data_IF_109863098700
#
_entry.id   IF_109863098700
#
_cell.length_a   1.000
_cell.length_b   1.000
_cell.length_c   1.000
_cell.angle_alpha   90.00
_cell.angle_beta   90.00
_cell.angle_gamma   90.00
#
_symmetry.space_group_name_H-M   'P 1'
#
loop_
_entity.id
_entity.type
_entity.pdbx_description
1 polymer ?
#
# COMPACT_ATOMS: atom_id res chain seq x y z
N UNK A 1 6.80 9.71 -5.07
CA UNK A 1 5.39 10.25 -3.98
C UNK A 1 5.61 11.81 -3.97
N UNK A 2 4.58 12.97 -3.74
CA UNK A 2 5.54 13.54 -3.46
C UNK A 2 4.07 14.49 -2.58
N UNK A 3 3.74 15.46 -1.92
CA UNK A 3 2.88 15.97 -1.05
C UNK A 3 3.53 16.43 0.31
N UNK A 4 3.27 17.33 0.97
CA UNK A 4 3.59 17.64 2.15
C UNK A 4 2.51 17.14 3.08
N UNK A 5 3.39 17.09 4.53
CA UNK A 5 2.17 16.20 5.00
C UNK A 5 1.87 16.77 6.74
N UNK A 6 1.13 17.36 7.34
CA UNK A 6 0.75 17.25 8.48
C UNK A 6 1.28 16.72 9.45
N UNK A 7 1.06 16.83 10.78
CA UNK A 7 1.58 15.82 12.23
C UNK A 7 0.26 14.61 12.40
N UNK A 8 -1.14 15.30 11.91
CA UNK A 8 -2.50 14.46 11.50
C UNK A 8 -2.47 13.33 10.82
N UNK A 9 -1.16 13.36 9.95
CA UNK A 9 -1.04 12.32 8.79
C UNK A 9 -1.79 13.04 7.26
N UNK A 10 -2.73 14.02 7.01
CA UNK A 10 -3.15 14.55 6.28
C UNK A 10 -2.27 14.89 5.08
N UNK A 11 -2.81 14.48 3.85
CA UNK A 11 -1.80 15.54 2.94
C UNK A 11 -2.09 16.18 2.23
N UNK A 12 -1.20 17.11 2.05
CA UNK A 12 -1.23 18.86 1.52
C UNK A 12 -0.97 18.72 -0.11
N UNK A 13 -1.74 19.49 -0.86
CA UNK A 13 -1.45 19.97 -2.02
C UNK A 13 0.11 20.69 -2.05
N UNK A 14 0.64 20.62 -3.58
CA UNK A 14 2.08 21.06 -3.91
C UNK A 14 2.30 21.57 -5.01
N UNK A 15 2.98 22.52 -5.07
CA UNK A 15 3.49 23.19 -6.54
C UNK A 15 4.38 22.07 -7.43
N UNK A 16 3.99 22.79 -8.65
CA UNK A 16 5.44 22.16 -9.84
C UNK A 16 4.86 20.85 -10.39
N UNK A 17 3.65 20.34 -9.82
CA UNK A 17 2.96 18.82 -10.24
C UNK A 17 3.23 18.83 -11.76
N UNK A 18 3.12 19.65 -13.03
CA UNK A 18 3.91 19.13 -14.09
C UNK A 18 5.31 18.94 -14.26
N UNK A 19 5.94 19.23 -13.73
CA UNK A 19 7.71 19.11 -13.63
C UNK A 19 8.12 17.88 -13.20
N UNK A 20 7.38 17.85 -12.04
CA UNK A 20 7.22 16.44 -11.10
C UNK A 20 7.05 15.67 -11.70
N UNK A 21 6.15 15.21 -12.65
CA UNK A 21 5.30 14.22 -13.18
C UNK A 21 6.30 13.91 -14.77
N UNK A 22 6.62 15.34 -14.85
CA UNK A 22 7.54 14.94 -16.34
C UNK A 22 9.18 14.30 -15.79
N UNK A 23 9.50 14.62 -14.66
CA UNK A 23 10.93 14.20 -14.48
C UNK A 23 10.18 12.59 -14.04
N UNK A 24 9.55 12.19 -12.94
CA UNK A 24 9.44 10.43 -13.02
C UNK A 24 8.65 9.70 -13.78
N UNK A 25 8.66 10.66 -15.30
CA UNK A 25 8.74 9.94 -16.59
C UNK A 25 9.31 9.76 -16.79
N UNK A 26 10.51 10.50 -17.48
CA UNK A 26 11.95 10.52 -17.60
C UNK A 26 12.72 9.65 -16.63
N UNK A 27 12.79 9.57 -15.25
CA UNK A 27 13.65 8.47 -14.89
C UNK A 27 12.74 6.82 -14.91
N UNK A 28 11.74 7.00 -15.82
CA UNK A 28 10.87 5.61 -15.83
C UNK A 28 10.27 5.49 -14.55
N UNK A 29 9.41 5.83 -13.92
CA UNK A 29 8.60 5.72 -13.17
C UNK A 29 7.48 5.54 -13.33
N UNK A 30 6.81 4.42 -12.66
CA UNK A 30 5.52 3.72 -13.40
C UNK A 30 4.66 4.26 -12.51
N UNK A 31 4.60 4.65 -11.16
CA UNK A 31 3.68 4.72 -10.47
C UNK A 31 3.82 6.05 -9.94
N UNK A 32 3.28 6.97 -10.00
CA UNK A 32 3.42 8.61 -9.36
C UNK A 32 1.81 8.71 -8.20
N UNK A 33 2.38 8.53 -6.54
CA UNK A 33 1.43 9.24 -5.77
C UNK A 33 1.37 10.86 -5.71
N UNK A 34 0.52 11.27 -5.58
CA UNK A 34 -0.03 12.57 -5.69
C UNK A 34 -1.08 13.01 -5.17
N UNK A 35 -1.27 14.24 -3.83
CA UNK A 35 -2.09 14.51 -3.24
C UNK A 35 -3.54 14.64 -4.19
N UNK A 36 -4.69 14.25 -3.67
CA UNK A 36 -5.94 14.63 -4.14
C UNK A 36 -5.86 15.57 -4.17
N UNK A 37 -6.11 17.15 -3.90
CA UNK A 37 -6.45 18.59 -4.37
C UNK A 37 -5.38 18.75 -5.43
N UNK A 38 -4.25 18.00 -5.80
CA UNK A 38 -3.94 18.35 -7.34
C UNK A 38 -4.10 17.71 -8.40
N UNK A 39 -5.49 17.63 -8.09
CA UNK A 39 -6.15 16.39 -9.47
C UNK A 39 -6.28 17.73 -10.50
N UNK A 40 -6.75 18.83 -10.52
CA UNK A 40 -6.81 20.34 -11.20
C UNK A 40 -5.61 20.43 -12.02
N UNK A 41 -4.38 20.46 -11.22
CA UNK A 41 -3.31 20.53 -12.08
C UNK A 41 -2.73 19.04 -13.19
N UNK A 42 -3.67 18.09 -12.87
CA UNK A 42 -3.65 17.05 -13.75
C UNK A 42 -3.33 17.67 -15.24
N UNK A 43 -4.34 18.68 -15.50
CA UNK A 43 -4.61 18.68 -17.30
C UNK A 43 -3.53 19.11 -17.59
N UNK A 44 -2.50 19.90 -16.89
CA UNK A 44 -1.09 20.72 -17.66
C UNK A 44 -0.65 19.34 -18.05
N UNK A 45 -0.82 18.22 -17.61
CA UNK A 45 0.34 16.91 -18.05
C UNK A 45 0.12 16.59 -19.68
N UNK A 46 1.14 16.55 -20.09
CA UNK A 46 0.75 16.00 -21.59
C UNK A 46 0.31 14.65 -21.68
N UNK A 47 -0.91 14.28 -22.14
CA UNK A 47 -1.41 13.01 -22.30
C UNK A 47 -0.55 11.40 -22.55
N UNK A 48 0.21 11.69 -23.24
CA UNK A 48 1.23 10.64 -23.33
C UNK A 48 1.80 9.96 -22.22
N UNK A 49 2.02 11.23 -21.18
CA UNK A 49 2.69 11.01 -19.57
C UNK A 49 1.44 10.10 -19.16
N UNK A 50 0.51 10.89 -19.20
CA UNK A 50 -0.61 10.06 -18.21
C UNK A 50 -0.46 8.47 -18.49
N UNK A 51 -1.00 8.23 -19.88
CA UNK A 51 -1.28 7.21 -20.07
C UNK A 51 0.29 6.33 -19.81
N UNK A 52 1.50 6.68 -20.08
CA UNK A 52 2.42 5.60 -19.64
C UNK A 52 2.99 5.73 -17.93
N UNK A 53 2.13 6.77 -17.25
CA UNK A 53 2.40 6.86 -15.78
C UNK A 53 1.03 6.57 -15.12
N UNK A 54 1.12 5.41 -14.00
CA UNK A 54 -0.34 5.61 -13.17
C UNK A 54 0.36 6.45 -12.07
N UNK A 55 -1.32 7.46 -12.06
CA UNK A 55 -0.64 8.36 -11.17
C UNK A 55 -2.06 8.03 -9.93
N UNK A 56 -1.72 8.01 -8.63
CA UNK A 56 -2.69 7.47 -7.79
C UNK A 56 -2.91 8.66 -7.10
N UNK A 57 -4.37 8.98 -6.59
CA UNK A 57 -4.27 10.16 -5.73
C UNK A 57 -4.36 9.77 -4.31
N UNK A 58 -3.96 10.38 -3.44
CA UNK A 58 -3.97 10.19 -2.09
C UNK A 58 -4.31 11.19 -1.08
N UNK A 59 -5.53 10.77 0.36
CA UNK A 59 -5.35 12.40 0.97
C UNK A 59 -4.72 12.00 2.47
N UNK A 60 -4.52 10.96 2.87
CA UNK A 60 -4.08 10.32 4.01
C UNK A 60 -2.85 9.43 3.68
N UNK A 61 -1.77 9.57 5.16
CA UNK A 61 -0.26 8.73 5.05
C UNK A 61 -0.92 7.40 4.65
N UNK A 62 -1.99 7.08 5.49
CA UNK A 62 -2.31 5.36 5.59
C UNK A 62 -2.04 5.27 3.72
N UNK A 63 -2.98 5.59 3.31
CA UNK A 63 -2.82 5.15 1.33
C UNK A 63 -1.60 5.11 0.80
N UNK A 64 -1.31 6.18 1.46
CA UNK A 64 0.65 6.09 0.83
C UNK A 64 1.56 4.90 1.59
N UNK A 65 1.04 4.76 2.63
CA UNK A 65 1.89 3.35 2.98
C UNK A 65 1.31 2.25 2.55
N UNK A 66 0.14 2.01 2.00
CA UNK A 66 -0.56 0.53 1.56
C UNK A 66 -0.10 0.42 0.16
N UNK A 67 0.40 2.08 -0.68
CA UNK A 67 0.70 1.43 -2.10
C UNK A 67 2.76 1.65 -2.26
N UNK A 68 3.26 1.92 -1.04
CA UNK A 68 4.68 2.12 -0.84
C UNK A 68 5.54 1.11 -0.48
N UNK A 69 4.48 0.54 0.37
CA UNK A 69 5.17 -0.79 1.41
C UNK A 69 5.04 -1.76 0.74
N UNK A 70 5.95 -2.51 0.56
CA UNK A 70 5.91 -3.91 0.43
C UNK A 70 4.69 -4.45 1.63
N UNK A 71 4.22 -5.75 1.16
CA UNK A 71 3.49 -6.25 2.21
C UNK A 71 4.96 -6.95 3.22
N UNK A 72 5.29 -6.74 3.99
CA UNK A 72 6.57 -7.46 5.09
C UNK A 72 5.94 -9.06 4.61
N UNK A 73 7.26 -9.38 4.62
CA UNK A 73 7.33 -10.92 5.13
C UNK A 73 7.21 -11.10 6.34
N UNK A 74 5.52 -11.28 6.86
CA UNK A 74 5.42 -11.54 8.10
C UNK A 74 5.79 -13.44 8.64
N UNK A 75 7.32 -13.07 8.78
CA UNK A 75 8.22 -13.93 9.46
C UNK A 75 7.37 -14.03 10.84
N UNK A 76 6.02 -13.75 11.06
CA UNK A 76 5.31 -13.79 12.68
C UNK A 76 4.35 -15.10 12.21
N UNK A 77 4.17 -15.99 12.88
CA UNK A 77 4.70 -16.65 14.26
C UNK A 77 4.94 -17.92 13.83
N UNK A 78 6.25 -18.64 13.59
CA UNK A 78 6.10 -19.98 13.79
C UNK A 78 6.03 -20.61 14.53
N UNK A 79 5.82 -19.78 15.95
CA UNK A 79 5.50 -20.18 17.42
C UNK A 79 3.99 -20.39 17.53
N UNK A 80 2.91 -19.49 16.55
CA UNK A 80 1.77 -19.20 16.79
C UNK A 80 0.97 -20.25 15.98
N UNK A 81 1.42 -21.01 14.45
CA UNK A 81 1.11 -21.87 13.37
C UNK A 81 1.70 -23.42 14.41
N UNK A 82 2.80 -23.55 15.03
CA UNK A 82 2.85 -24.92 15.64
C UNK A 82 2.15 -24.79 17.03
N UNK A 83 1.75 -23.61 17.66
CA UNK A 83 0.82 -24.15 19.09
C UNK A 83 -0.88 -24.29 18.36
N UNK A 84 -1.17 -23.26 17.12
CA UNK A 84 -2.32 -24.36 16.46
C UNK A 84 -2.45 -25.17 15.92
N UNK A 85 -1.68 -25.86 15.23
CA UNK A 85 -1.48 -27.12 14.60
C UNK A 85 -1.56 -27.92 15.41
N UNK A 86 -0.34 -27.87 16.62
CA UNK A 86 -0.50 -28.54 18.42
C UNK A 86 -1.61 -29.30 18.62
N UNK A 87 -2.76 -28.06 18.94
CA UNK A 87 -4.11 -27.89 19.79
C UNK A 87 -4.83 -28.78 18.76
N UNK A 88 -4.80 -28.13 17.45
CA UNK A 88 -5.74 -29.37 16.25
C UNK A 88 -5.44 -30.79 16.40
N UNK A 89 -4.27 -31.21 16.25
CA UNK A 89 -4.31 -32.84 16.42
C UNK A 89 -4.94 -33.14 17.54
N UNK A 90 -4.60 -32.52 18.79
CA UNK A 90 -5.21 -33.10 20.19
C UNK A 90 -6.56 -33.13 19.83
N UNK A 91 -7.29 -32.09 19.51
CA UNK A 91 -8.85 -31.40 19.37
C UNK A 91 -9.20 -32.87 18.81
N UNK A 92 -8.93 -33.09 17.64
CA UNK A 92 -9.01 -34.44 16.81
C UNK A 92 -8.50 -35.73 17.54
N UNK A 93 -7.36 -36.17 18.08
CA UNK A 93 -7.21 -37.28 18.56
C UNK A 93 -8.81 -37.74 19.75
N UNK A 94 -8.50 -36.68 20.73
CA UNK A 94 -9.79 -36.12 21.55
C UNK A 94 -10.87 -36.68 21.46
N UNK A 95 -11.77 -36.38 20.43
CA UNK A 95 -12.38 -36.55 19.26
C UNK A 95 -13.10 -37.73 18.81
N UNK A 96 -12.00 -38.88 18.40
CA UNK A 96 -11.53 -40.03 18.02
C UNK A 96 -12.06 -40.91 19.60
N UNK A 97 -11.12 -40.58 20.18
CA UNK A 97 -11.16 -41.20 21.51
C UNK A 97 -12.50 -41.95 22.49
N UNK A 98 -13.53 -40.50 21.89
CA UNK A 98 -15.04 -40.32 22.60
C UNK A 98 -15.94 -40.92 21.71
N UNK A 99 -15.48 -41.90 20.49
CA UNK A 99 -16.38 -42.08 19.50
C UNK A 99 -16.28 -43.81 19.63
N UNK A 100 -15.00 -44.20 19.87
CA UNK A 100 -14.83 -45.20 19.98
C UNK A 100 -15.52 -46.45 21.59
N UNK A 101 -15.71 -45.82 22.29
CA UNK A 101 -16.27 -46.09 23.53
C UNK A 101 -18.31 -45.82 23.22
#
# INVERSE_FOLDING_TARGET
MTGEITLRGNILPIGGVREKVLAAHRAGLKIVLLPTKNDKDLVEVPKKVREDVKIILVHHMDEVLEYALVPGESKGNKILNQIKAKNKRKEEAEAEAEAED
#
